data_IF_397334766655
#
_entry.id   IF_397334766655
#
_cell.length_a   1.000
_cell.length_b   1.000
_cell.length_c   1.000
_cell.angle_alpha   90.00
_cell.angle_beta   90.00
_cell.angle_gamma   90.00
#
_symmetry.space_group_name_H-M   'P 1'
#
loop_
_entity.id
_entity.type
_entity.pdbx_description
1 polymer ?
#
# COMPACT_ATOMS: atom_id res chain seq x y z
N UNK A 1 -9.11 -9.22 6.87
CA UNK A 1 -10.80 -9.39 7.18
C UNK A 1 -11.21 -10.85 7.39
N UNK A 2 -11.41 -11.23 8.88
CA UNK A 2 -12.02 -12.37 8.87
C UNK A 2 -12.96 -12.74 8.23
N UNK A 3 -13.40 -14.24 8.68
CA UNK A 3 -14.04 -15.42 7.76
C UNK A 3 -15.93 -14.29 8.45
N UNK A 4 -15.77 -13.89 9.64
CA UNK A 4 -17.16 -13.32 10.08
C UNK A 4 -17.41 -12.33 9.36
N UNK A 5 -16.81 -10.88 9.19
CA UNK A 5 -16.88 -9.67 8.47
C UNK A 5 -16.99 -9.92 7.13
N UNK A 6 -16.65 -11.29 6.40
CA UNK A 6 -16.80 -11.12 4.78
C UNK A 6 -18.65 -11.83 4.89
N UNK A 7 -18.39 -12.88 5.68
CA UNK A 7 -19.93 -12.70 5.76
C UNK A 7 -21.47 -11.72 6.01
N UNK A 8 -20.70 -11.07 7.14
CA UNK A 8 -21.53 -10.08 7.12
C UNK A 8 -22.04 -9.00 6.28
N UNK A 9 -21.06 -9.27 5.03
CA UNK A 9 -21.49 -7.98 3.87
C UNK A 9 -21.73 -9.10 2.81
N UNK A 10 -22.45 -10.12 3.09
CA UNK A 10 -23.00 -10.98 1.89
C UNK A 10 -24.46 -10.53 2.56
N UNK A 11 -25.23 -10.57 1.27
CA UNK A 11 -26.59 -10.08 2.27
C UNK A 11 -27.26 -11.51 2.23
N UNK A 12 -27.88 -11.57 3.71
CA UNK A 12 -28.75 -12.78 4.42
C UNK A 12 -30.25 -12.86 4.13
N UNK A 13 -30.93 -13.10 2.64
CA UNK A 13 -31.82 -12.84 2.76
C UNK A 13 -33.11 -13.75 3.17
N UNK A 14 -34.12 -13.66 3.05
CA UNK A 14 -35.43 -14.47 3.60
C UNK A 14 -35.65 -15.92 2.29
N UNK A 15 -33.97 -16.24 1.20
CA UNK A 15 -34.56 -16.79 0.45
C UNK A 15 -33.63 -18.27 1.32
N UNK A 16 -34.12 -19.52 0.27
CA UNK A 16 -33.52 -20.62 0.74
C UNK A 16 -31.99 -20.85 0.18
N UNK A 17 -31.49 -20.39 -0.33
CA UNK A 17 -29.92 -20.56 -0.97
C UNK A 17 -29.08 -19.48 -0.37
N UNK A 18 -28.07 -20.14 0.67
CA UNK A 18 -27.10 -19.21 1.07
C UNK A 18 -26.06 -18.98 -0.02
N UNK A 19 -26.26 -17.27 0.08
CA UNK A 19 -25.31 -16.51 -1.02
C UNK A 19 -23.64 -16.48 -0.74
N UNK A 20 -23.09 -17.67 -2.01
CA UNK A 20 -21.75 -18.13 -1.40
C UNK A 20 -20.91 -16.11 -1.65
N UNK A 21 -21.33 -15.50 -2.73
CA UNK A 21 -20.14 -14.03 -2.93
C UNK A 21 -21.11 -13.50 -3.46
N UNK A 22 -20.75 -12.05 -3.80
CA UNK A 22 -20.80 -10.86 -4.34
C UNK A 22 -19.84 -10.52 -5.20
N UNK A 23 -20.32 -9.44 -6.00
CA UNK A 23 -19.48 -8.48 -6.97
C UNK A 23 -19.72 -6.94 -6.81
N UNK A 24 -19.02 -6.37 -7.00
CA UNK A 24 -19.51 -5.14 -7.40
C UNK A 24 -18.41 -4.52 -9.11
N UNK A 25 -19.14 -3.94 -9.49
CA UNK A 25 -18.66 -3.52 -10.83
C UNK A 25 -19.00 -2.20 -10.98
N UNK A 26 -17.70 -1.58 -11.00
CA UNK A 26 -17.53 0.12 -11.64
C UNK A 26 -16.99 -0.02 -12.79
N UNK A 27 -17.76 1.13 -13.62
CA UNK A 27 -16.85 1.67 -14.70
C UNK A 27 -16.71 3.27 -14.97
N UNK A 28 -15.38 3.34 -15.21
CA UNK A 28 -14.95 5.00 -15.01
C UNK A 28 -14.56 5.28 -16.49
N UNK A 29 -15.08 6.45 -16.84
CA UNK A 29 -15.15 7.37 -18.06
C UNK A 29 -12.95 7.69 -17.75
N UNK A 30 -12.94 7.78 -18.46
CA UNK A 30 -11.13 7.65 -18.33
C UNK A 30 -10.71 8.73 -19.75
N UNK A 31 -11.59 9.70 -20.12
CA UNK A 31 -11.58 10.74 -21.51
C UNK A 31 -10.13 11.55 -21.07
N UNK A 32 -10.17 11.94 -19.83
CA UNK A 32 -9.03 12.65 -19.74
C UNK A 32 -7.50 11.99 -19.09
N UNK A 33 -7.24 10.76 -19.27
CA UNK A 33 -6.37 9.82 -19.38
C UNK A 33 -5.62 9.85 -18.18
N UNK A 34 -6.38 9.76 -17.21
CA UNK A 34 -6.00 9.70 -15.68
C UNK A 34 -5.16 8.02 -14.94
N UNK A 35 -6.37 7.05 -15.75
CA UNK A 35 -5.63 6.19 -15.81
C UNK A 35 -4.67 5.33 -17.32
N UNK A 36 -3.12 4.99 -16.81
CA UNK A 36 -2.52 4.28 -17.71
C UNK A 36 -3.16 3.56 -18.34
N UNK A 37 -3.91 3.05 -18.63
CA UNK A 37 -4.45 1.66 -19.61
C UNK A 37 -4.60 1.71 -20.67
N UNK A 38 -4.96 3.31 -20.96
CA UNK A 38 -4.80 4.04 -23.07
C UNK A 38 -6.10 3.72 -23.41
N UNK A 39 -7.50 3.20 -22.58
CA UNK A 39 -8.70 2.96 -22.86
C UNK A 39 -9.58 4.45 -22.56
N UNK A 40 -10.35 4.72 -23.32
CA UNK A 40 -11.43 5.68 -22.59
C UNK A 40 -12.27 5.42 -21.90
N UNK A 41 -12.60 4.26 -21.26
CA UNK A 41 -13.26 3.27 -19.90
C UNK A 41 -12.34 2.81 -19.38
N UNK A 42 -12.58 2.42 -18.33
CA UNK A 42 -11.77 1.91 -17.00
C UNK A 42 -12.67 0.85 -15.98
N UNK A 43 -12.89 -0.57 -16.20
CA UNK A 43 -13.62 -1.16 -15.74
C UNK A 43 -12.96 -1.91 -14.50
N UNK A 44 -13.41 -1.26 -13.43
CA UNK A 44 -12.90 -1.92 -11.87
C UNK A 44 -14.31 -3.19 -11.53
N UNK A 45 -13.82 -4.29 -11.27
CA UNK A 45 -14.84 -5.48 -10.54
C UNK A 45 -13.75 -5.60 -9.02
N UNK A 46 -14.72 -5.87 -8.21
CA UNK A 46 -14.57 -6.64 -7.02
C UNK A 46 -15.43 -7.60 -6.78
N UNK A 47 -14.90 -8.91 -6.13
CA UNK A 47 -15.41 -10.07 -6.27
C UNK A 47 -15.25 -10.55 -5.04
N UNK A 48 -16.05 -10.22 -3.99
CA UNK A 48 -16.29 -11.25 -2.41
C UNK A 48 -16.59 -12.35 -2.20
N UNK A 49 -15.90 -13.47 -2.17
CA UNK A 49 -16.35 -14.44 -1.70
C UNK A 49 -16.14 -14.73 -0.39
N UNK A 50 -16.81 -15.89 0.39
CA UNK A 50 -16.75 -16.73 1.87
C UNK A 50 -14.74 -16.98 2.04
N UNK A 51 -14.10 -17.45 1.57
CA UNK A 51 -12.87 -17.76 1.23
C UNK A 51 -11.65 -16.41 0.29
N UNK A 52 -12.50 -16.10 -0.38
CA UNK A 52 -11.53 -15.14 -1.56
C UNK A 52 -12.31 -14.36 -1.98
N UNK A 53 -11.33 -13.42 -2.12
CA UNK A 53 -10.98 -12.17 -2.37
C UNK A 53 -10.36 -11.85 -4.26
N UNK A 54 -11.35 -11.13 -4.88
CA UNK A 54 -10.55 -11.42 -6.39
C UNK A 54 -10.77 -9.82 -6.98
N UNK A 55 -9.98 -9.11 -7.43
CA UNK A 55 -10.20 -8.05 -8.30
C UNK A 55 -9.55 -8.22 -9.59
N UNK A 56 -10.46 -7.50 -10.41
CA UNK A 56 -10.18 -7.83 -12.11
C UNK A 56 -10.85 -6.19 -12.52
N UNK A 57 -9.09 -5.37 -12.66
CA UNK A 57 -9.49 -4.40 -13.72
C UNK A 57 -9.89 -4.76 -15.10
N UNK A 58 -10.58 -3.81 -15.84
CA UNK A 58 -10.29 -4.69 -17.25
C UNK A 58 -10.70 -5.83 -17.32
N UNK A 59 -11.57 -6.58 -16.92
CA UNK A 59 -11.90 -8.23 -16.86
C UNK A 59 -10.44 -8.89 -16.55
N UNK A 60 -9.46 -8.47 -16.39
CA UNK A 60 -8.39 -9.13 -16.49
C UNK A 60 -8.18 -9.58 -14.84
N UNK A 61 -7.65 -10.84 -14.28
CA UNK A 61 -7.16 -10.85 -13.00
C UNK A 61 -6.14 -9.83 -12.59
N UNK A 62 -6.15 -9.42 -11.27
CA UNK A 62 -4.89 -8.23 -10.73
C UNK A 62 -4.67 -8.85 -9.58
N UNK A 63 -3.43 -8.45 -8.49
CA UNK A 63 -3.63 -8.76 -7.51
C UNK A 63 -4.03 -7.36 -6.79
N UNK A 64 -4.70 -7.14 -5.56
CA UNK A 64 -4.72 -5.80 -4.65
C UNK A 64 -4.09 -4.56 -5.11
N UNK A 65 -2.50 -5.07 -5.12
CA UNK A 65 -1.50 -3.80 -4.66
C UNK A 65 -1.42 -3.34 -6.09
N UNK A 66 -1.76 -3.83 -7.49
CA UNK A 66 -1.55 -3.69 -8.46
C UNK A 66 -3.02 -2.73 -8.77
N UNK A 67 -4.44 -2.77 -8.19
CA UNK A 67 -5.25 -1.94 -7.77
C UNK A 67 -5.15 -0.99 -7.50
N UNK A 68 -4.37 -1.15 -6.28
CA UNK A 68 -4.09 -0.08 -5.61
C UNK A 68 -3.51 1.11 -5.92
N UNK A 69 -2.53 0.73 -6.70
CA UNK A 69 -1.05 1.53 -7.40
C UNK A 69 -1.69 2.21 -8.71
N UNK A 70 -3.06 1.68 -9.21
CA UNK A 70 -3.43 2.05 -10.26
C UNK A 70 -4.69 3.38 -9.98
N UNK A 71 -5.21 2.87 -8.70
CA UNK A 71 -6.06 3.84 -8.25
C UNK A 71 -5.31 5.22 -7.75
N UNK A 72 -4.08 5.24 -6.68
CA UNK A 72 -3.43 6.02 -6.75
C UNK A 72 -2.87 6.82 -7.80
N UNK A 73 -2.21 6.27 -8.68
CA UNK A 73 -1.99 6.85 -10.36
C UNK A 73 -3.13 7.63 -11.01
N UNK A 74 -4.35 7.60 -10.53
CA UNK A 74 -5.57 8.20 -11.28
C UNK A 74 -6.21 9.19 -9.40
N UNK A 75 -4.97 9.50 -8.79
CA UNK A 75 -5.57 10.37 -7.82
C UNK A 75 -6.56 9.60 -6.71
N UNK A 76 -7.22 8.85 -6.45
CA UNK A 76 -7.59 7.90 -5.88
C UNK A 76 -6.62 7.51 -4.30
N UNK A 77 -6.06 8.28 -4.46
CA UNK A 77 -5.15 7.43 -3.34
C UNK A 77 -6.10 7.49 -1.84
N UNK A 78 -5.85 6.12 -1.03
CA UNK A 78 -5.85 5.96 0.23
C UNK A 78 -5.24 6.77 1.22
N UNK A 79 -3.91 7.68 1.04
CA UNK A 79 -3.49 8.36 1.97
C UNK A 79 -4.31 10.11 1.92
N UNK A 80 -5.02 10.01 0.94
CA UNK A 80 -5.86 10.98 1.03
C UNK A 80 -7.28 10.50 1.50
N UNK A 81 -7.82 11.20 2.97
CA UNK A 81 -8.94 10.45 3.46
C UNK A 81 -10.25 11.58 2.73
N UNK A 82 -10.00 12.66 2.12
CA UNK A 82 -11.22 13.33 1.60
C UNK A 82 -12.62 12.99 0.76
N UNK A 83 -12.26 11.58 0.14
CA UNK A 83 -12.75 11.37 -0.66
C UNK A 83 -14.38 10.83 -0.02
N UNK A 84 -14.29 10.01 1.38
CA UNK A 84 -15.28 9.68 2.24
C UNK A 84 -15.75 9.46 3.28
N UNK A 85 -17.10 10.70 3.38
CA UNK A 85 -17.46 11.09 4.92
C UNK A 85 -18.11 10.37 5.56
N UNK A 86 -17.53 9.26 6.52
CA UNK A 86 -18.31 8.30 7.35
C UNK A 86 -19.28 8.85 8.08
N UNK A 87 -20.23 8.13 8.01
CA UNK A 87 -21.64 9.25 9.33
C UNK A 87 -21.10 9.17 10.90
N UNK A 88 -21.53 10.36 10.78
CA UNK A 88 -21.30 10.53 12.38
C UNK A 88 -19.64 11.49 12.71
N UNK A 89 -18.40 11.45 11.17
CA UNK A 89 -17.44 12.36 10.99
C UNK A 89 -17.75 13.71 11.58
N UNK A 90 -18.83 14.41 10.98
CA UNK A 90 -18.53 15.85 11.63
C UNK A 90 -19.63 16.26 13.09
N UNK A 91 -20.38 15.52 13.41
CA UNK A 91 -20.37 15.37 15.22
C UNK A 91 -19.12 14.88 15.75
N UNK A 92 -18.16 13.72 15.36
CA UNK A 92 -16.80 13.37 15.87
C UNK A 92 -16.26 14.78 15.83
N UNK A 93 -15.87 15.72 14.87
CA UNK A 93 -15.15 16.85 14.68
C UNK A 93 -15.31 17.58 15.30
N UNK A 94 -16.65 17.99 15.24
CA UNK A 94 -17.77 19.01 16.42
C UNK A 94 -16.68 18.57 17.92
N UNK A 95 -17.37 17.41 18.72
CA UNK A 95 -16.71 16.76 19.98
C UNK A 95 -15.03 16.83 20.09
N UNK A 96 -14.34 16.87 19.00
CA UNK A 96 -13.09 15.99 18.87
C UNK A 96 -12.21 17.29 19.99
N UNK A 97 -10.74 16.93 20.44
CA UNK A 97 -9.97 17.33 21.28
C UNK A 97 -8.86 18.36 20.50
N UNK A 98 -8.34 19.08 21.25
CA UNK A 98 -7.58 19.94 20.47
C UNK A 98 -6.14 19.19 19.33
N UNK A 99 -6.00 18.00 20.32
CA UNK A 99 -4.70 17.20 19.75
C UNK A 99 -5.53 16.30 17.90
N UNK A 100 -6.96 16.04 18.05
CA UNK A 100 -7.31 15.36 17.70
C UNK A 100 -7.77 16.32 15.77
N UNK A 101 -8.53 17.32 16.61
CA UNK A 101 -8.09 18.62 15.08
C UNK A 101 -6.55 19.04 15.06
N UNK A 102 -5.84 18.88 15.70
CA UNK A 102 -4.32 19.04 15.03
C UNK A 102 -4.15 17.81 14.23
N UNK A 103 -4.40 16.97 14.42
CA UNK A 103 -4.31 15.38 13.14
C UNK A 103 -4.51 15.63 12.12
N UNK A 104 -6.16 15.71 12.19
CA UNK A 104 -7.22 16.28 11.16
C UNK A 104 -6.27 17.23 10.24
N UNK A 105 -5.88 18.50 10.69
CA UNK A 105 -5.00 19.92 9.93
C UNK A 105 -4.17 19.12 9.74
N UNK A 106 -3.31 18.92 9.88
CA UNK A 106 -1.70 17.85 9.72
C UNK A 106 -2.08 16.76 8.25
N UNK A 107 -3.33 15.94 8.68
CA UNK A 107 -3.59 14.71 7.20
C UNK A 107 -4.28 16.07 6.10
N UNK A 108 -4.63 17.04 6.04
CA UNK A 108 -5.27 17.97 5.60
C UNK A 108 -4.05 18.81 4.70
N UNK A 109 -3.13 19.13 5.59
CA UNK A 109 -2.03 20.01 4.41
C UNK A 109 -1.17 18.86 4.15
N UNK A 110 -1.61 17.70 4.36
CA UNK A 110 -0.78 16.55 3.53
C UNK A 110 0.51 16.03 4.61
N UNK A 111 0.90 17.04 5.36
CA UNK A 111 1.99 16.77 6.12
C UNK A 111 2.38 15.13 6.32
N UNK A 112 1.76 14.39 6.56
CA UNK A 112 1.14 13.06 7.65
C UNK A 112 2.12 12.02 6.16
N UNK A 113 1.62 12.34 4.96
CA UNK A 113 2.82 10.89 3.96
C UNK A 113 4.12 11.87 3.88
N UNK A 114 4.68 12.81 3.80
CA UNK A 114 5.75 13.26 3.99
C UNK A 114 6.47 13.06 5.22
N UNK A 115 5.57 12.84 6.22
CA UNK A 115 6.27 12.51 7.59
C UNK A 115 6.55 10.59 7.66
N UNK A 116 5.29 10.01 7.44
CA UNK A 116 5.95 8.73 7.11
C UNK A 116 6.97 8.50 6.08
N UNK A 117 7.38 8.89 4.77
CA UNK A 117 8.59 8.64 4.19
C UNK A 117 9.46 9.12 4.67
N UNK A 118 9.51 10.12 5.38
CA UNK A 118 10.95 10.81 6.48
C UNK A 118 11.20 9.83 7.04
N UNK A 119 9.97 9.27 8.02
CA UNK A 119 10.24 8.08 9.19
C UNK A 119 10.74 6.73 8.73
N UNK A 120 10.00 6.26 7.31
CA UNK A 120 10.88 4.82 6.82
C UNK A 120 11.96 5.28 6.14
N UNK A 121 12.21 6.35 5.24
CA UNK A 121 14.10 6.62 4.73
C UNK A 121 14.84 7.03 6.33
N UNK A 122 14.31 7.20 7.30
CA UNK A 122 15.40 7.22 8.27
C UNK A 122 15.15 5.65 9.26
N UNK A 123 14.33 4.85 8.86
CA UNK A 123 14.19 3.24 9.45
C UNK A 123 15.50 2.76 8.42
N UNK A 124 15.15 2.66 7.29
CA UNK A 124 16.22 2.20 6.18
C UNK A 124 17.55 2.54 6.61
N UNK A 125 17.91 3.85 6.41
CA UNK A 125 19.04 4.30 7.06
C UNK A 125 19.50 4.21 8.35
N UNK A 126 18.92 3.69 9.19
CA UNK A 126 19.56 3.44 10.64
C UNK A 126 19.80 2.34 10.65
N UNK A 127 20.30 1.00 9.98
CA UNK A 127 20.91 0.17 9.89
C UNK A 127 22.08 0.57 9.11
N UNK A 128 22.57 1.11 8.05
CA UNK A 128 23.76 1.20 7.24
C UNK A 128 24.82 1.65 7.74
N UNK A 129 25.18 2.43 9.11
CA UNK A 129 26.33 2.93 9.70
C UNK A 129 26.83 1.41 10.06
N UNK A 130 26.35 0.56 10.77
CA UNK A 130 26.69 -0.84 11.13
C UNK A 130 27.07 -1.78 9.67
N UNK A 131 26.30 -1.64 9.03
CA UNK A 131 26.47 -2.84 7.78
C UNK A 131 28.04 -2.37 7.07
N UNK A 132 27.78 -0.96 6.60
CA UNK A 132 29.22 0.29 5.93
C UNK A 132 30.24 -0.45 6.47
N UNK A 133 30.52 -0.58 8.04
CA UNK A 133 31.10 -0.54 8.74
C UNK A 133 32.04 -1.83 8.62
N UNK A 134 31.00 -3.02 8.97
CA UNK A 134 31.31 -4.27 9.12
C UNK A 134 31.84 -4.74 7.16
N UNK A 135 31.33 -4.58 6.49
CA UNK A 135 32.22 -4.46 4.98
C UNK A 135 32.90 -4.17 4.85
N UNK A 136 33.20 -2.55 5.06
CA UNK A 136 34.82 -2.29 5.41
C UNK A 136 35.83 -2.84 5.84
N UNK A 137 35.16 -3.38 7.41
CA UNK A 137 36.18 -4.38 7.74
C UNK A 137 36.52 -5.64 7.40
N UNK A 138 35.67 -6.05 6.48
CA UNK A 138 35.80 -7.83 5.67
C UNK A 138 36.27 -7.26 4.46
N UNK A 139 36.42 -6.36 3.51
CA UNK A 139 36.88 -5.70 2.50
C UNK A 139 38.66 -5.75 3.07
N UNK A 140 38.91 -5.53 3.91
CA UNK A 140 40.40 -4.59 4.44
C UNK A 140 40.83 -6.26 4.78
N UNK A 141 39.94 -6.91 5.50
CA UNK A 141 40.69 -8.10 5.86
C UNK A 141 41.09 -9.18 4.55
N UNK A 142 40.10 -9.00 3.72
CA UNK A 142 40.51 -9.97 2.35
C UNK A 142 41.37 -9.25 1.43
N UNK A 143 41.87 -8.10 1.64
CA UNK A 143 42.85 -7.53 0.94
C UNK A 143 44.04 -8.19 1.68
N UNK A 144 44.24 -7.93 2.57
CA UNK A 144 45.36 -8.01 3.43
C UNK A 144 45.72 -9.93 3.22
N UNK A 145 44.94 -10.60 3.28
CA UNK A 145 44.73 -12.15 3.28
C UNK A 145 44.99 -12.39 1.51
N UNK A 146 45.02 -11.70 0.60
CA UNK A 146 45.34 -11.70 -0.63
C UNK A 146 46.53 -11.22 -0.71
N UNK A 147 47.30 -10.09 -0.04
CA UNK A 147 48.35 -9.94 -0.21
C UNK A 147 50.01 -10.55 0.11
N UNK A 148 49.19 -11.33 1.35
CA UNK A 148 49.63 -12.66 2.20
C UNK A 148 50.15 -13.61 1.51
N UNK A 149 49.14 -14.13 0.61
CA UNK A 149 49.29 -14.76 -0.36
C UNK A 149 50.15 -14.96 -1.33
N UNK A 150 50.02 -13.53 -1.83
CA UNK A 150 50.76 -13.15 -3.06
C UNK A 150 52.46 -12.95 -2.53
N UNK A 151 52.45 -12.49 -1.44
CA UNK A 151 54.30 -12.49 -0.89
C UNK A 151 54.33 -13.96 -0.42
N UNK A 152 53.77 -14.90 0.10
CA UNK A 152 54.08 -16.55 -0.14
C UNK A 152 54.89 -17.12 -1.45
N UNK A 153 54.15 -16.77 -2.18
CA UNK A 153 54.23 -17.21 -3.84
C UNK A 153 55.16 -16.73 -4.64
N UNK A 154 55.92 -15.40 -4.11
CA UNK A 154 57.22 -14.89 -4.64
C UNK A 154 58.28 -15.41 -3.76
N UNK A 155 58.36 -15.44 -2.92
CA UNK A 155 59.37 -16.31 -2.32
C UNK A 155 59.50 -17.70 -2.43
N UNK A 156 59.27 -18.67 -3.12
CA UNK A 156 58.72 -19.86 -3.89
C UNK A 156 59.72 -19.93 -5.11
#
# INVERSE_FOLDING_TARGET
MSLEERQALLHEGVSVTNTLSAFVEIVFDNSDNRFPTGHDEVILRRTIGLKKDEYSPDKKRASKTDVMNLLDSAGFSKSNPYYIVPQGRITALTNAKDHERLALLKEVAGTKVYEQRRTESLRIMAPTPTQSAERSANCSTTSNRASRTLRKRRKS
#
